data_IF_420018557455
#
_entry.id   IF_420018557455
#
_cell.length_a   1.000
_cell.length_b   1.000
_cell.length_c   1.000
_cell.angle_alpha   90.00
_cell.angle_beta   90.00
_cell.angle_gamma   90.00
#
_symmetry.space_group_name_H-M   'P 1'
#
loop_
_entity.id
_entity.type
_entity.pdbx_description
1 polymer ?
#
# COMPACT_ATOMS: atom_id res chain seq x y z
N UNK A 1 7.22 -13.39 -6.67
CA UNK A 1 5.86 -13.01 -6.61
C UNK A 1 5.22 -13.32 -8.13
N UNK A 2 4.22 -13.61 -8.19
CA UNK A 2 3.18 -13.56 -9.28
C UNK A 2 2.26 -12.74 -9.41
N UNK A 3 2.69 -11.47 -8.68
CA UNK A 3 1.71 -9.94 -8.37
C UNK A 3 2.58 -9.24 -9.38
N UNK A 4 1.57 -8.29 -9.85
CA UNK A 4 1.63 -7.04 -9.94
C UNK A 4 0.65 -5.95 -9.40
N UNK A 5 1.66 -5.19 -8.43
CA UNK A 5 0.94 -4.33 -8.12
C UNK A 5 1.02 -2.88 -8.50
N UNK A 6 0.27 -2.27 -8.41
CA UNK A 6 -0.16 -0.78 -9.16
C UNK A 6 -0.98 -0.04 -7.76
N UNK A 7 -0.11 1.24 -7.64
CA UNK A 7 -0.63 2.31 -7.02
C UNK A 7 -1.65 3.28 -7.80
N UNK A 8 -1.87 4.41 -7.25
CA UNK A 8 -2.54 5.16 -8.22
C UNK A 8 -2.49 6.82 -6.96
N UNK A 9 -1.39 6.68 -6.54
CA UNK A 9 -1.40 8.21 -5.70
C UNK A 9 -1.89 9.37 -5.56
N UNK A 10 -1.90 10.11 -7.02
CA UNK A 10 -2.35 11.08 -7.28
C UNK A 10 -3.75 11.28 -7.97
N UNK A 11 -4.58 9.89 -7.84
CA UNK A 11 -5.80 10.00 -7.80
C UNK A 11 -6.71 11.06 -7.53
N UNK A 12 -7.62 11.80 -7.70
CA UNK A 12 -8.56 12.50 -6.87
C UNK A 12 -9.45 11.81 -5.88
N UNK A 13 -9.61 10.49 -6.45
CA UNK A 13 -10.73 9.73 -5.45
C UNK A 13 -9.72 8.85 -4.48
N UNK A 14 -10.42 9.95 -2.91
CA UNK A 14 -9.66 8.86 -1.81
C UNK A 14 -9.55 7.37 -2.01
N UNK A 15 -10.72 6.62 -2.26
CA UNK A 15 -11.19 5.27 -2.43
C UNK A 15 -9.89 5.09 -3.30
N UNK A 16 -9.68 5.34 -4.53
CA UNK A 16 -8.30 5.05 -5.26
C UNK A 16 -7.15 5.28 -4.70
N UNK A 17 -6.67 6.69 -4.29
CA UNK A 17 -5.50 7.02 -4.13
C UNK A 17 -5.16 6.24 -2.70
N UNK A 18 -6.00 5.87 -1.81
CA UNK A 18 -5.36 5.11 -0.28
C UNK A 18 -5.59 3.62 -0.38
N UNK A 19 -5.27 3.13 -2.15
CA UNK A 19 -5.51 1.63 -2.49
C UNK A 19 -4.40 1.22 -3.16
N UNK A 20 -4.52 -0.19 -3.32
CA UNK A 20 -3.36 -0.90 -4.47
C UNK A 20 -3.84 -1.50 -5.18
N UNK A 21 -4.14 -1.46 -6.47
CA UNK A 21 -4.45 -2.65 -7.38
C UNK A 21 -3.28 -4.03 -7.74
N UNK A 22 -3.88 -5.25 -7.65
CA UNK A 22 -2.95 -6.19 -7.32
C UNK A 22 -3.03 -7.23 -8.53
N UNK A 23 -2.70 -7.67 -9.79
CA UNK A 23 -2.84 -8.12 -10.80
C UNK A 23 -2.07 -9.16 -10.63
N UNK A 24 -2.40 -10.59 -10.56
CA UNK A 24 -2.09 -11.83 -11.16
C UNK A 24 -0.99 -11.96 -12.58
N UNK A 25 0.24 -12.27 -12.51
CA UNK A 25 0.78 -12.43 -13.93
C UNK A 25 0.39 -13.67 -14.54
N UNK A 26 0.28 -14.82 -14.19
CA UNK A 26 -0.04 -15.65 -14.64
C UNK A 26 -1.80 -15.66 -15.36
N UNK A 27 -2.76 -14.37 -14.67
CA UNK A 27 -3.60 -14.55 -15.34
C UNK A 27 -4.28 -13.18 -15.64
N UNK A 28 -3.82 -12.51 -16.61
CA UNK A 28 -4.23 -11.25 -16.62
C UNK A 28 -6.03 -10.45 -17.09
N UNK A 29 -6.21 -11.83 -17.65
CA UNK A 29 -7.85 -11.84 -18.19
C UNK A 29 -8.84 -11.93 -16.74
N UNK A 30 -8.02 -12.17 -15.36
CA UNK A 30 -9.28 -12.04 -14.49
C UNK A 30 -8.95 -10.92 -13.79
N UNK A 31 -8.45 -9.81 -14.25
CA UNK A 31 -8.52 -8.23 -13.83
C UNK A 31 -7.55 -8.48 -12.56
N UNK A 32 -7.86 -7.05 -11.71
CA UNK A 32 -7.16 -6.89 -10.40
C UNK A 32 -8.14 -7.35 -8.99
N UNK A 33 -7.23 -7.39 -7.96
CA UNK A 33 -7.91 -7.03 -6.52
C UNK A 33 -7.52 -5.81 -6.27
N UNK A 34 -8.62 -5.31 -5.49
CA UNK A 34 -8.27 -3.90 -4.96
C UNK A 34 -7.69 -3.98 -3.28
N UNK A 35 -6.21 -3.92 -2.78
CA UNK A 35 -6.34 -3.49 -1.49
C UNK A 35 -6.41 -2.74 -1.02
N UNK A 36 -7.33 -2.48 0.44
CA UNK A 36 -7.37 -0.96 1.40
C UNK A 36 -6.23 -1.12 2.27
N UNK A 37 -5.22 -0.92 1.45
CA UNK A 37 -4.11 -0.33 2.15
C UNK A 37 -4.16 1.07 3.06
N UNK A 38 -4.58 1.70 2.61
CA UNK A 38 -4.59 3.24 3.81
C UNK A 38 -5.63 2.91 5.01
N UNK A 39 -6.29 1.73 4.37
CA UNK A 39 -7.33 1.38 6.17
C UNK A 39 -6.70 0.77 6.53
N UNK A 40 -6.02 -0.31 6.77
CA UNK A 40 -4.89 -1.28 6.81
C UNK A 40 -4.29 -0.57 7.82
N UNK A 41 -3.66 0.98 7.37
CA UNK A 41 -2.93 1.62 8.14
C UNK A 41 -3.38 2.34 9.41
N UNK A 42 -4.62 2.22 10.08
CA UNK A 42 -5.48 2.73 11.01
C UNK A 42 -5.04 4.25 11.24
N UNK A 43 -4.88 4.94 10.52
CA UNK A 43 -4.92 6.25 10.36
C UNK A 43 -5.82 7.67 10.77
N UNK A 44 -5.62 8.44 11.34
CA UNK A 44 -6.31 9.31 11.36
C UNK A 44 -6.94 10.35 10.20
N UNK A 45 -7.43 11.81 10.27
CA UNK A 45 -7.22 12.55 9.09
C UNK A 45 -6.10 12.42 8.20
N UNK A 46 -6.63 12.77 6.80
CA UNK A 46 -5.24 13.09 5.69
C UNK A 46 -5.04 12.35 4.60
N UNK A 47 -4.33 12.76 4.16
CA UNK A 47 -4.54 12.00 2.37
C UNK A 47 -4.44 10.80 2.15
N UNK A 48 -3.56 10.19 3.20
CA UNK A 48 -3.13 8.83 3.27
C UNK A 48 -3.01 8.12 1.76
N UNK A 49 -2.27 8.95 0.72
CA UNK A 49 -2.20 8.31 -0.49
C UNK A 49 -1.16 7.39 -0.20
N UNK A 50 -0.85 6.03 -1.20
CA UNK A 50 -0.59 5.34 -1.35
C UNK A 50 0.76 4.50 -1.96
N UNK A 51 1.72 4.89 -1.66
CA UNK A 51 2.86 5.19 -3.26
C UNK A 51 4.23 4.25 -2.94
N UNK A 52 4.53 3.72 -4.33
CA UNK A 52 5.79 2.58 -4.31
C UNK A 52 5.51 0.97 -3.07
N UNK A 53 5.24 0.55 -4.55
CA UNK A 53 5.84 -1.10 -4.31
C UNK A 53 7.07 -1.52 -3.82
N UNK A 54 7.71 -1.80 -3.09
CA UNK A 54 9.25 -2.05 -2.46
C UNK A 54 8.84 -3.66 -1.91
N UNK A 55 9.78 -4.27 -2.69
CA UNK A 55 10.47 -5.98 -1.91
C UNK A 55 11.15 -6.08 -1.42
N UNK A 56 11.14 -6.74 -0.01
CA UNK A 56 12.11 -7.02 0.45
C UNK A 56 13.37 -8.09 0.03
N UNK A 57 14.26 -8.77 0.29
CA UNK A 57 14.80 -8.91 -0.11
C UNK A 57 14.79 -10.97 -0.61
N UNK A 58 13.59 -11.45 0.33
CA UNK A 58 13.19 -12.65 0.22
C UNK A 58 12.00 -12.69 -1.06
N UNK A 59 11.57 -11.40 -1.33
CA UNK A 59 10.38 -10.99 -2.68
C UNK A 59 9.15 -11.95 -2.12
N UNK A 60 9.04 -11.99 -0.72
CA UNK A 60 8.03 -12.45 0.30
C UNK A 60 7.14 -11.75 0.99
N UNK A 61 7.63 -10.50 1.06
CA UNK A 61 6.87 -8.74 0.90
C UNK A 61 6.85 -7.61 0.04
N UNK A 62 5.81 -7.34 0.26
CA UNK A 62 5.61 -5.80 -0.44
C UNK A 62 5.35 -4.72 0.54
N UNK A 63 6.61 -3.68 0.46
CA UNK A 63 6.20 -2.46 1.64
C UNK A 63 5.30 -1.26 0.68
N UNK A 64 4.57 -0.42 1.28
CA UNK A 64 3.68 0.79 0.91
C UNK A 64 4.22 1.70 1.56
N UNK A 65 4.62 2.86 1.53
CA UNK A 65 4.37 4.20 2.12
C UNK A 65 2.79 4.78 1.80
N UNK A 66 2.24 4.65 3.16
CA UNK A 66 1.02 5.31 3.52
C UNK A 66 1.34 6.70 3.22
N UNK A 67 1.17 7.48 2.97
CA UNK A 67 1.81 9.23 2.66
C UNK A 67 1.06 9.94 2.79
N UNK A 68 0.81 11.08 4.01
CA UNK A 68 0.37 11.97 4.76
C UNK A 68 1.41 13.31 4.65
N UNK A 69 0.72 14.39 5.15
CA UNK A 69 1.28 15.84 5.21
C UNK A 69 2.25 15.48 6.57
N UNK A 70 3.08 16.56 6.59
CA UNK A 70 4.17 16.67 7.56
C UNK A 70 3.72 16.61 8.99
N UNK A 71 2.38 17.29 9.13
CA UNK A 71 1.60 17.52 10.35
C UNK A 71 0.58 16.18 10.80
N UNK A 72 0.32 15.40 9.67
CA UNK A 72 -0.26 14.14 10.41
C UNK A 72 0.34 13.10 10.37
N UNK A 73 -0.56 11.54 10.88
CA UNK A 73 0.45 10.55 11.14
C UNK A 73 0.40 9.89 9.28
N UNK A 74 1.80 8.87 8.86
CA UNK A 74 1.72 8.33 8.31
C UNK A 74 2.36 6.70 8.90
N UNK A 75 2.66 5.99 8.29
CA UNK A 75 3.25 4.38 8.19
C UNK A 75 3.76 3.89 6.98
N UNK A 76 4.18 2.72 7.12
CA UNK A 76 4.65 2.16 5.99
C UNK A 76 3.91 0.86 6.23
N UNK A 77 3.19 -0.22 5.41
CA UNK A 77 2.17 -1.34 5.32
C UNK A 77 3.01 -2.40 4.75
N UNK A 78 3.00 -3.49 5.31
CA UNK A 78 3.72 -4.38 5.45
C UNK A 78 2.94 -5.62 4.56
N UNK A 79 2.77 -6.02 3.23
CA UNK A 79 1.94 -7.31 2.97
C UNK A 79 2.69 -8.47 2.32
N UNK A 80 1.78 -9.29 3.05
CA UNK A 80 2.45 -10.52 2.62
C UNK A 80 2.14 -10.75 0.49
N UNK A 81 3.43 -11.49 -0.02
CA UNK A 81 3.25 -10.83 -1.24
C UNK A 81 2.07 -12.54 -1.86
N UNK A 82 2.20 -13.35 -0.84
CA UNK A 82 1.84 -14.96 -1.39
C UNK A 82 0.11 -14.68 -0.50
N UNK A 83 0.10 -13.85 -0.14
CA UNK A 83 -1.53 -14.09 0.53
C UNK A 83 -2.29 -12.94 0.19
N UNK A 84 -1.38 -11.97 -0.01
CA UNK A 84 -1.95 -10.58 -0.35
C UNK A 84 -2.61 -9.99 0.98
N UNK A 85 -2.87 -10.46 2.10
CA UNK A 85 -2.95 -10.53 3.30
C UNK A 85 -2.28 -8.96 4.30
N UNK A 86 -2.69 -8.11 5.21
CA UNK A 86 -1.71 -7.42 6.06
C UNK A 86 -0.79 -8.12 6.92
N UNK A 87 0.69 -7.97 6.69
CA UNK A 87 1.40 -8.40 7.60
C UNK A 87 1.73 -7.73 8.78
N UNK A 88 2.08 -6.41 8.48
CA UNK A 88 2.71 -5.76 9.86
C UNK A 88 1.81 -3.90 9.33
N UNK A 89 2.27 -2.84 10.13
CA UNK A 89 2.12 -1.52 10.22
C UNK A 89 3.35 -1.42 10.96
N UNK A 90 3.96 -0.01 10.11
CA UNK A 90 4.72 0.72 10.98
C UNK A 90 4.48 2.22 11.39
N UNK A 91 4.46 2.43 12.46
CA UNK A 91 4.41 3.81 12.94
C UNK A 91 5.32 4.25 14.19
N UNK A 92 5.55 5.71 13.85
CA UNK A 92 5.90 6.30 14.93
C UNK A 92 6.30 7.64 14.60
N UNK A 93 6.52 8.40 15.34
CA UNK A 93 6.99 10.27 15.38
C UNK A 93 8.14 10.42 14.19
N UNK A 94 9.22 9.75 13.84
CA UNK A 94 10.14 9.28 13.39
C UNK A 94 9.58 9.25 11.64
N UNK A 95 8.35 8.43 11.48
CA UNK A 95 7.88 8.03 10.53
C UNK A 95 6.79 9.69 9.76
N UNK A 96 7.49 10.60 9.40
CA UNK A 96 7.27 11.45 9.17
C UNK A 96 7.44 11.71 7.32
N UNK A 97 6.21 11.98 6.46
CA UNK A 97 5.83 11.80 5.42
C UNK A 97 6.87 10.66 4.12
N UNK A 98 7.00 9.58 4.48
CA UNK A 98 7.71 8.72 4.01
C UNK A 98 7.44 8.18 2.70
#
# INVERSE_FOLDING_TARGET
SSNLWVDAPLNPDESISQSVAVFDISNLDAGFVKLPIGEWAELGEGPKRIVQPEYNMAGDEVWFSVWSGKEQESAIVVVDDKTRELKAVIKGPEIVTP
#
